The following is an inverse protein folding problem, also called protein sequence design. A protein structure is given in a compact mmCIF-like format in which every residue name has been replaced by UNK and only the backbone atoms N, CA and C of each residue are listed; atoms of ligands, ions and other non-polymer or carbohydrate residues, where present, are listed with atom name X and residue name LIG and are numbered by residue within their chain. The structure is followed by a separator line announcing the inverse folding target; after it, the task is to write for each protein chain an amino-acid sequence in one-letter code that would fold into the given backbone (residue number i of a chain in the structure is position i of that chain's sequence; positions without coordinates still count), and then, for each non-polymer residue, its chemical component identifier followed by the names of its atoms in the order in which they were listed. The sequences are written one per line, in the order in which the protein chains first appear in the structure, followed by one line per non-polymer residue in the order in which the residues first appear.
data_IF_185551332702
#
_entry.id   IF_185551332702
#
_cell.length_a   1.000
_cell.length_b   1.000
_cell.length_c   1.000
_cell.angle_alpha   90.00
_cell.angle_beta   90.00
_cell.angle_gamma   90.00
#
_symmetry.space_group_name_H-M   'P 1'
#
loop_
_entity.id
_entity.type
_entity.pdbx_description
1 polymer ?
#
# COMPACT_ATOMS: atom_id res chain seq x y z
N UNK A 1 19.53 -6.10 3.21
CA UNK A 1 18.28 -6.69 2.96
C UNK A 1 17.53 -5.81 3.26
N UNK A 2 16.30 -4.96 2.25
CA UNK A 2 15.21 -4.40 1.89
C UNK A 2 14.13 -5.19 2.86
N UNK A 3 13.84 -4.97 4.36
CA UNK A 3 13.00 -5.87 4.68
C UNK A 3 11.51 -5.16 5.13
N UNK A 4 11.17 -3.88 4.30
CA UNK A 4 10.43 -3.13 4.44
C UNK A 4 8.85 -4.17 4.13
N UNK A 5 7.91 -4.19 4.68
CA UNK A 5 6.27 -4.70 4.43
C UNK A 5 6.02 -3.96 2.80
N UNK A 6 5.38 -5.36 1.84
CA UNK A 6 4.88 -5.03 0.69
C UNK A 6 3.74 -4.73 0.68
N UNK A 7 3.30 -3.69 -0.09
CA UNK A 7 1.79 -3.17 -0.27
C UNK A 7 1.41 -3.40 -1.79
N UNK A 8 0.29 -3.81 -1.95
CA UNK A 8 0.07 -4.17 -2.96
C UNK A 8 -1.24 -3.32 -3.72
N UNK A 9 -1.27 -2.78 -4.69
CA UNK A 9 -2.49 -1.54 -5.21
C UNK A 9 -3.02 -2.58 -6.48
N UNK A 10 -4.17 -2.40 -6.40
CA UNK A 10 -5.32 -2.70 -7.93
C UNK A 10 -5.40 -1.60 -8.28
N UNK A 11 -5.19 -1.24 -10.20
CA UNK A 11 -5.57 -0.10 -10.22
C UNK A 11 -6.40 -0.13 -11.56
N UNK A 12 -7.48 0.55 -12.14
CA UNK A 12 -8.26 0.49 -12.81
C UNK A 12 -9.16 -0.32 -13.48
N UNK A 13 -10.12 -0.89 -13.97
CA UNK A 13 -11.32 -1.63 -14.10
C UNK A 13 -10.40 -2.83 -14.73
N UNK A 14 -9.51 -2.72 -15.02
CA UNK A 14 -8.34 -4.18 -15.34
C UNK A 14 -7.87 -5.15 -13.97
N UNK A 15 -7.84 -4.35 -13.30
CA UNK A 15 -7.20 -4.76 -12.18
C UNK A 15 -5.69 -4.64 -12.11
N UNK A 16 -4.44 -3.61 -12.73
CA UNK A 16 -3.65 -4.19 -12.83
C UNK A 16 -3.12 -3.86 -11.32
N UNK A 17 -1.80 -5.24 -11.13
CA UNK A 17 -1.57 -4.84 -9.83
C UNK A 17 -0.28 -4.46 -9.90
N UNK A 18 0.11 -3.84 -8.66
CA UNK A 18 1.28 -2.84 -8.22
C UNK A 18 1.45 -3.35 -7.49
N UNK A 19 2.94 -3.81 -7.19
CA UNK A 19 3.03 -4.38 -5.54
C UNK A 19 4.67 -3.06 -5.48
N UNK A 20 4.28 -3.12 -4.51
CA UNK A 20 5.52 -1.64 -3.73
C UNK A 20 6.27 -2.14 -2.35
N UNK A 21 7.32 -0.79 -2.12
CA UNK A 21 8.16 -1.06 -0.70
C UNK A 21 6.74 -0.38 0.25
N UNK A 22 6.18 -0.44 0.89
CA UNK A 22 5.09 0.05 1.96
C UNK A 22 5.33 1.50 2.27
N UNK A 23 6.59 1.15 3.02
CA UNK A 23 8.06 2.42 3.18
C UNK A 23 7.86 3.59 2.53
N UNK A 24 8.15 2.92 1.51
CA UNK A 24 8.61 4.20 -0.06
C UNK A 24 7.46 5.20 -0.31
N UNK A 25 6.16 4.58 0.27
CA UNK A 25 4.88 5.08 -0.47
C UNK A 25 3.99 5.83 0.32
N UNK A 26 4.62 4.97 1.64
CA UNK A 26 3.65 6.40 3.00
C UNK A 26 4.27 7.13 3.35
N UNK A 27 5.59 7.45 2.85
CA UNK A 27 6.77 8.21 3.25
C UNK A 27 6.05 9.55 2.01
N UNK A 28 5.59 9.05 1.20
CA UNK A 28 5.10 10.39 0.05
C UNK A 28 3.86 11.01 0.13
N UNK A 29 2.67 10.40 1.22
CA UNK A 29 1.78 11.61 1.66
C UNK A 29 1.35 11.60 3.08
N UNK A 30 0.45 11.57 3.65
CA UNK A 30 0.00 11.34 5.08
C UNK A 30 -0.98 10.27 4.63
N UNK A 31 -2.13 11.02 3.48
CA UNK A 31 -2.73 10.17 3.33
C UNK A 31 -2.61 8.93 2.83
N UNK A 32 -1.33 8.51 2.08
CA UNK A 32 -0.62 6.97 1.94
C UNK A 32 -0.33 6.14 3.16
N UNK A 33 0.09 7.34 4.09
CA UNK A 33 0.89 6.82 5.27
C UNK A 33 -0.44 6.04 5.89
N UNK A 34 -1.62 7.13 6.59
CA UNK A 34 -3.03 6.42 7.11
C UNK A 34 -3.14 5.05 5.72
N UNK A 35 -3.08 5.02 4.57
CA UNK A 35 -3.74 4.25 3.87
C UNK A 35 -2.80 2.84 4.29
N UNK A 36 -1.63 3.02 4.27
CA UNK A 36 -0.57 1.77 4.66
C UNK A 36 -0.51 1.07 5.93
N UNK A 37 -0.77 2.49 7.29
CA UNK A 37 -0.45 1.97 8.33
C UNK A 37 -1.49 2.03 9.11
N UNK A 38 -2.67 2.57 8.79
CA UNK A 38 -3.39 2.93 9.42
C UNK A 38 -4.58 1.79 10.16
N UNK A 39 -5.88 2.49 10.84
CA UNK A 39 -6.76 1.16 11.29
C UNK A 39 -8.06 0.52 9.86
N UNK A 40 -7.37 0.79 8.59
CA UNK A 40 -8.43 0.51 8.04
C UNK A 40 -8.06 -0.95 7.49
N UNK A 41 -8.91 -2.11 6.65
CA UNK A 41 -8.80 -2.92 6.33
C UNK A 41 -7.92 -3.24 4.95
N UNK A 42 -7.28 -2.19 4.68
CA UNK A 42 -6.63 -2.26 3.57
C UNK A 42 -4.91 -2.14 3.94
N UNK A 43 -4.56 -1.42 5.15
CA UNK A 43 -3.85 -2.00 5.81
C UNK A 43 -3.61 -2.96 6.60
N UNK A 44 -4.39 -3.17 6.95
CA UNK A 44 -4.50 -4.95 7.46
C UNK A 44 -4.05 -6.16 6.64
N UNK A 45 -5.11 -6.16 5.75
CA UNK A 45 -5.04 -6.71 4.43
C UNK A 45 -3.57 -6.43 3.33
N UNK A 46 -2.78 -5.02 3.45
CA UNK A 46 -1.79 -4.67 2.90
C UNK A 46 -1.61 -4.27 1.30
N UNK A 47 -3.27 -4.30 1.01
CA UNK A 47 -3.56 -4.29 -0.07
C UNK A 47 -5.43 -3.07 -0.39
N UNK A 48 -4.91 -2.56 -1.38
CA UNK A 48 -5.99 -1.45 -1.69
C UNK A 48 -6.47 -1.72 -3.58
N UNK A 49 -7.88 -1.17 -3.68
CA UNK A 49 -8.34 -1.57 -4.67
C UNK A 49 -9.45 -0.03 -5.27
#
# INVERSE_FOLDING_TARGET
VFTSPQFTFSIGENNVKVTVHAAAIAKQSQALDALINGPMKEAQTRMAS
#
